data_IF_855278306564
#
_entry.id   IF_855278306564
#
_cell.length_a   1.000
_cell.length_b   1.000
_cell.length_c   1.000
_cell.angle_alpha   90.00
_cell.angle_beta   90.00
_cell.angle_gamma   90.00
#
_symmetry.space_group_name_H-M   'P 1'
#
loop_
_entity.id
_entity.type
_entity.pdbx_description
1 polymer ?
#
# COMPACT_ATOMS: atom_id res chain seq x y z
N UNK A 1 -59.36 47.06 4.67
CA UNK A 1 -59.29 45.48 3.68
C UNK A 1 -58.00 45.21 3.59
N UNK A 2 -56.96 45.39 4.22
CA UNK A 2 -55.47 45.80 3.55
C UNK A 2 -54.95 44.69 4.99
N UNK A 3 -55.37 44.57 6.12
CA UNK A 3 -54.00 43.88 7.27
C UNK A 3 -54.07 42.53 6.63
N UNK A 4 -55.20 41.53 6.39
CA UNK A 4 -54.80 40.13 5.66
C UNK A 4 -53.93 40.09 4.65
N UNK A 5 -53.75 41.37 3.83
CA UNK A 5 -52.91 40.98 2.45
C UNK A 5 -51.53 40.99 2.91
N UNK A 6 -51.04 42.04 4.17
CA UNK A 6 -49.66 42.19 4.58
C UNK A 6 -49.10 40.98 5.05
N UNK A 7 -49.99 40.03 5.93
CA UNK A 7 -49.93 39.05 6.64
C UNK A 7 -49.01 38.18 6.23
N UNK A 8 -49.89 37.85 5.16
CA UNK A 8 -50.09 36.68 3.91
C UNK A 8 -48.57 36.57 3.05
N UNK A 9 -48.31 37.74 2.76
CA UNK A 9 -46.80 38.55 2.25
C UNK A 9 -45.44 38.22 3.23
N UNK A 10 -46.22 38.51 4.33
CA UNK A 10 -44.87 38.14 5.77
C UNK A 10 -44.62 36.21 5.66
N UNK A 11 -45.97 35.66 5.75
CA UNK A 11 -45.64 34.05 5.79
C UNK A 11 -45.11 33.76 4.32
N UNK A 12 -45.18 34.33 3.55
CA UNK A 12 -44.67 33.95 2.37
C UNK A 12 -43.05 33.86 2.15
N UNK A 13 -42.52 34.98 2.34
CA UNK A 13 -41.21 35.92 2.96
C UNK A 13 -40.76 34.85 4.02
N UNK A 14 -41.21 34.67 5.00
CA UNK A 14 -40.86 33.69 6.07
C UNK A 14 -40.30 32.13 5.41
N UNK A 15 -41.69 31.94 4.60
CA UNK A 15 -41.85 30.80 3.66
C UNK A 15 -40.36 30.22 2.88
N UNK A 16 -40.31 31.40 2.26
CA UNK A 16 -39.46 31.68 0.95
C UNK A 16 -37.57 31.68 1.40
N UNK A 17 -37.87 32.24 2.42
CA UNK A 17 -36.44 32.02 3.75
C UNK A 17 -36.09 30.61 4.11
N UNK A 18 -37.56 30.24 4.75
CA UNK A 18 -37.52 28.37 5.03
C UNK A 18 -36.44 27.66 3.96
N UNK A 19 -37.29 27.78 2.86
CA UNK A 19 -37.05 27.13 1.85
C UNK A 19 -34.99 27.37 1.40
N UNK A 20 -35.39 28.78 1.12
CA UNK A 20 -33.70 28.86 0.86
C UNK A 20 -32.64 28.59 1.65
N UNK A 21 -33.18 28.60 3.11
CA UNK A 21 -31.90 28.08 3.92
C UNK A 21 -32.14 26.51 3.98
N UNK A 22 -33.04 25.72 3.74
CA UNK A 22 -33.39 24.15 3.61
C UNK A 22 -32.75 23.38 2.72
N UNK A 23 -32.91 24.73 1.29
CA UNK A 23 -32.43 24.31 0.28
C UNK A 23 -30.54 23.70 0.42
N UNK A 24 -30.44 25.40 0.58
CA UNK A 24 -28.77 25.77 1.06
C UNK A 24 -28.20 24.07 1.57
N UNK A 25 -28.52 24.14 2.69
CA UNK A 25 -28.23 22.79 3.40
C UNK A 25 -28.19 21.50 2.84
N UNK A 26 -29.63 21.34 2.37
CA UNK A 26 -29.07 19.91 1.04
C UNK A 26 -28.61 19.92 -0.02
N UNK A 27 -28.28 21.03 -0.64
CA UNK A 27 -27.16 21.59 -1.63
C UNK A 27 -25.52 21.16 -0.93
N UNK A 28 -25.79 21.79 0.01
CA UNK A 28 -24.28 21.79 0.94
C UNK A 28 -24.32 19.67 1.35
N UNK A 29 -25.08 19.18 1.61
CA UNK A 29 -25.17 18.31 1.75
C UNK A 29 -24.81 17.13 1.22
N UNK A 30 -26.15 17.54 -0.12
CA UNK A 30 -25.36 16.73 -1.39
C UNK A 30 -24.06 17.17 -1.96
N UNK A 31 -23.71 17.89 -1.90
CA UNK A 31 -22.04 18.31 -2.94
C UNK A 31 -21.41 17.37 -1.64
N UNK A 32 -20.89 17.34 -0.35
CA UNK A 32 -20.46 16.60 1.21
C UNK A 32 -20.30 15.15 0.50
N UNK A 33 -21.40 14.39 0.16
CA UNK A 33 -22.23 13.21 -0.08
C UNK A 33 -21.60 12.81 -1.46
N UNK A 34 -21.66 14.00 -2.14
CA UNK A 34 -20.88 13.39 -3.71
C UNK A 34 -19.31 13.40 -3.80
N UNK A 35 -18.56 14.29 -3.09
CA UNK A 35 -17.57 14.58 -2.31
C UNK A 35 -16.72 13.33 -2.24
N UNK A 36 -17.61 12.77 -0.89
CA UNK A 36 -17.12 11.72 -0.32
C UNK A 36 -17.69 10.52 -1.04
N UNK A 37 -18.15 10.37 -2.03
CA UNK A 37 -18.65 8.86 -2.61
C UNK A 37 -17.16 8.76 -4.06
N UNK A 38 -17.02 10.27 -4.33
CA UNK A 38 -15.89 10.46 -5.06
C UNK A 38 -14.39 10.06 -4.57
N UNK A 39 -14.23 10.61 -3.35
CA UNK A 39 -12.90 9.89 -2.59
C UNK A 39 -13.26 8.44 -2.53
N UNK A 40 -14.26 8.17 -2.04
CA UNK A 40 -14.45 6.40 -2.04
C UNK A 40 -13.85 5.65 -3.10
N UNK A 41 -14.42 6.04 -4.40
CA UNK A 41 -14.69 5.75 -5.46
C UNK A 41 -13.07 5.45 -6.17
N UNK A 42 -12.61 6.92 -5.84
CA UNK A 42 -11.17 6.46 -6.26
C UNK A 42 -10.40 5.88 -5.41
N UNK A 43 -10.44 5.81 -4.48
CA UNK A 43 -9.81 4.76 -3.07
C UNK A 43 -9.85 3.52 -3.98
N UNK A 44 -11.36 2.94 -4.47
CA UNK A 44 -11.95 1.76 -4.85
C UNK A 44 -10.99 1.57 -6.54
N UNK A 45 -10.91 2.44 -7.03
CA UNK A 45 -9.94 2.22 -8.51
C UNK A 45 -8.68 1.98 -8.41
N UNK A 46 -7.85 2.71 -7.27
CA UNK A 46 -6.60 2.44 -6.69
C UNK A 46 -6.71 1.12 -6.00
N UNK A 47 -7.14 0.82 -5.40
CA UNK A 47 -7.47 -1.00 -5.13
C UNK A 47 -7.53 -1.78 -5.91
N UNK A 48 -8.33 -1.65 -7.10
CA UNK A 48 -8.87 -2.76 -8.10
C UNK A 48 -7.34 -3.00 -9.25
N UNK A 49 -6.29 -1.50 -8.69
CA UNK A 49 -5.52 -1.90 -10.18
C UNK A 49 -4.37 -3.29 -9.80
N UNK A 50 -3.83 -3.98 -10.65
CA UNK A 50 -3.33 -5.25 -10.37
C UNK A 50 -1.91 -5.46 -9.43
N UNK A 51 -1.42 -5.74 -8.37
CA UNK A 51 -0.27 -5.60 -7.42
C UNK A 51 -1.20 -4.62 -6.06
N UNK A 52 -2.08 -3.86 -6.11
CA UNK A 52 -2.54 -2.99 -4.92
C UNK A 52 -2.04 -1.51 -5.06
N UNK A 53 -2.92 -0.89 -3.88
CA UNK A 53 -2.56 0.51 -3.96
C UNK A 53 -1.40 1.21 -4.16
N UNK A 54 -0.60 1.05 -3.77
CA UNK A 54 1.07 1.28 -3.95
C UNK A 54 1.16 1.34 -5.65
N UNK A 55 0.81 0.56 -6.26
CA UNK A 55 0.89 0.29 -7.85
C UNK A 55 -0.13 1.13 -8.19
N UNK A 56 -1.09 1.21 -7.72
CA UNK A 56 -2.41 2.21 -8.76
C UNK A 56 -1.90 3.50 -8.48
N UNK A 57 -0.83 4.13 -7.54
CA UNK A 57 -0.40 5.39 -7.50
C UNK A 57 0.39 5.88 -7.60
N UNK A 58 1.50 4.63 -7.76
CA UNK A 58 2.83 4.77 -8.84
C UNK A 58 2.30 5.23 -10.19
N UNK A 59 1.40 4.28 -10.68
CA UNK A 59 1.02 4.71 -12.31
C UNK A 59 0.10 6.21 -12.35
N UNK A 60 -0.35 6.57 -11.32
CA UNK A 60 -1.41 7.77 -11.58
C UNK A 60 -0.34 8.84 -11.43
N UNK A 61 0.53 8.51 -10.61
CA UNK A 61 1.90 9.78 -10.61
C UNK A 61 2.64 9.86 -11.99
N UNK A 62 2.92 8.81 -12.59
CA UNK A 62 3.60 8.53 -13.81
C UNK A 62 2.63 9.15 -15.23
N UNK A 63 1.46 10.04 -14.96
CA UNK A 63 0.79 10.05 -16.16
C UNK A 63 0.09 8.61 -16.78
N UNK A 64 -0.68 8.22 -16.94
CA UNK A 64 -1.96 7.35 -18.01
C UNK A 64 -1.23 7.06 -18.58
N UNK A 65 0.11 6.79 -18.90
CA UNK A 65 0.65 5.82 -20.13
C UNK A 65 -0.04 5.06 -20.50
N UNK A 66 -1.18 4.39 -20.20
CA UNK A 66 -1.59 3.58 -20.95
C UNK A 66 -1.26 2.38 -22.24
N UNK A 67 -0.06 3.26 -22.82
CA UNK A 67 0.59 2.90 -24.27
C UNK A 67 1.66 1.67 -23.98
N UNK A 68 2.26 1.87 -22.71
CA UNK A 68 3.61 0.90 -22.65
C UNK A 68 2.51 0.04 -21.89
N UNK A 69 1.64 -0.84 -21.78
CA UNK A 69 1.33 -2.42 -21.54
C UNK A 69 2.58 -3.20 -21.29
N UNK A 70 3.54 -2.93 -21.10
CA UNK A 70 4.90 -3.71 -20.88
C UNK A 70 4.22 -4.74 -19.54
N UNK A 71 3.62 -5.85 -20.13
CA UNK A 71 3.03 -7.58 -19.31
C UNK A 71 2.82 -6.91 -18.28
N UNK A 72 1.13 -6.65 -17.27
CA UNK A 72 0.54 -6.20 -16.41
C UNK A 72 1.05 -7.25 -15.48
N UNK A 73 2.55 -6.92 -14.54
CA UNK A 73 2.93 -7.78 -13.96
C UNK A 73 1.82 -8.55 -12.93
N UNK A 74 1.25 -9.47 -13.14
CA UNK A 74 -0.28 -10.08 -12.18
C UNK A 74 0.37 -10.68 -10.24
N UNK A 75 -0.77 -10.05 -9.94
CA UNK A 75 -0.26 -9.78 -8.43
C UNK A 75 -1.86 -9.72 -8.12
N UNK A 76 -1.70 -10.20 -6.77
CA UNK A 76 -2.55 -10.44 -5.77
C UNK A 76 -3.32 -8.85 -5.18
N UNK A 77 -4.64 -8.75 -5.38
CA UNK A 77 -5.43 -7.04 -4.85
C UNK A 77 -5.36 -7.34 -3.24
N UNK A 78 -4.42 -6.88 -2.48
CA UNK A 78 -4.25 -6.77 -1.64
C UNK A 78 -5.48 -6.17 -0.99
N UNK A 79 -5.46 -5.90 0.68
CA UNK A 79 -6.61 -5.15 1.34
C UNK A 79 -6.28 -3.71 0.94
N UNK A 80 -7.71 -2.92 0.73
CA UNK A 80 -7.28 -1.27 0.35
C UNK A 80 -6.73 -0.44 1.29
N UNK A 81 -6.60 -0.85 2.48
CA UNK A 81 -5.11 0.05 3.34
C UNK A 81 -4.30 -0.69 3.88
N UNK A 82 -3.75 -2.15 4.20
CA UNK A 82 -2.23 -2.32 4.54
C UNK A 82 -1.92 -3.11 3.71
N UNK A 83 -2.65 -3.16 2.17
CA UNK A 83 -1.95 -4.07 1.04
C UNK A 83 -2.05 -5.28 1.64
N UNK A 84 -1.20 -6.43 1.49
CA UNK A 84 -1.04 -7.73 1.37
C UNK A 84 -0.32 -8.02 2.90
N UNK A 85 -0.26 -7.20 3.47
CA UNK A 85 0.95 -7.38 4.88
C UNK A 85 0.92 -8.45 6.30
N UNK A 86 -0.57 -9.29 5.56
CA UNK A 86 -0.90 -10.49 6.26
C UNK A 86 0.17 -11.39 5.43
N UNK A 87 0.55 -11.70 4.59
CA UNK A 87 1.49 -12.18 3.68
C UNK A 87 2.63 -12.54 4.80
N UNK A 88 3.48 -11.66 4.87
CA UNK A 88 4.33 -11.27 5.31
C UNK A 88 4.52 -12.05 6.87
N UNK A 89 3.39 -12.00 7.53
CA UNK A 89 3.24 -12.76 9.01
C UNK A 89 3.65 -14.45 8.69
N UNK A 90 4.31 -14.90 9.77
CA UNK A 90 5.45 -15.86 9.95
C UNK A 90 5.15 -17.29 8.58
N UNK A 91 6.59 -17.81 8.43
CA UNK A 91 6.03 -17.75 7.18
C UNK A 91 5.99 -17.34 5.78
N UNK A 92 6.57 -16.40 5.73
CA UNK A 92 6.10 -15.06 4.52
C UNK A 92 6.67 -16.01 3.16
N UNK A 93 7.58 -17.16 3.32
CA UNK A 93 7.95 -17.30 1.98
C UNK A 93 6.70 -18.53 1.51
N UNK A 94 6.69 -19.48 2.34
CA UNK A 94 5.96 -20.37 1.72
C UNK A 94 4.11 -19.29 1.50
N UNK A 95 3.84 -18.59 2.46
CA UNK A 95 2.40 -17.50 1.70
C UNK A 95 2.56 -17.12 0.34
N UNK A 96 3.97 -16.33 -0.04
CA UNK A 96 4.13 -15.61 -1.07
C UNK A 96 4.40 -16.83 -2.57
N UNK A 97 4.87 -17.95 -1.98
CA UNK A 97 4.98 -19.16 -2.93
C UNK A 97 3.78 -19.45 -3.73
N UNK A 98 2.69 -19.88 -2.40
CA UNK A 98 1.15 -20.29 -2.81
C UNK A 98 0.76 -19.35 -2.99
N UNK A 99 1.02 -17.98 -3.21
CA UNK A 99 -0.07 -16.73 -4.02
C UNK A 99 0.69 -16.73 -5.22
N UNK A 100 2.00 -16.78 -5.28
CA UNK A 100 2.61 -17.17 -6.73
C UNK A 100 1.76 -18.28 -7.75
N UNK A 101 1.81 -19.43 -7.30
CA UNK A 101 1.17 -20.34 -7.76
C UNK A 101 -0.49 -20.93 -7.88
N UNK A 102 -1.27 -19.88 -7.29
CA UNK A 102 -2.38 -19.63 -7.24
C UNK A 102 -3.07 -18.37 -8.06
N UNK A 103 -2.18 -17.59 -8.52
CA UNK A 103 -2.38 -16.52 -9.53
C UNK A 103 -1.42 -16.94 -10.80
N UNK A 104 -1.20 -18.04 -11.12
CA UNK A 104 -0.34 -18.49 -12.25
C UNK A 104 1.43 -17.64 -12.35
N UNK A 105 1.45 -16.61 -11.30
CA UNK A 105 2.67 -15.82 -11.66
C UNK A 105 3.42 -16.28 -10.89
N UNK A 106 4.11 -16.91 -11.01
CA UNK A 106 5.43 -17.79 -11.22
C UNK A 106 6.83 -16.90 -11.58
N UNK A 107 6.35 -16.42 -12.48
CA UNK A 107 7.63 -15.86 -13.40
C UNK A 107 8.30 -14.18 -12.86
N UNK A 108 6.88 -13.60 -12.59
CA UNK A 108 7.24 -12.53 -11.87
C UNK A 108 5.64 -12.11 -11.02
N UNK A 109 5.72 -11.66 -10.32
CA UNK A 109 4.39 -11.16 -9.27
C UNK A 109 4.57 -9.91 -8.67
N UNK A 110 3.72 -8.96 -8.87
CA UNK A 110 3.93 -7.84 -8.00
C UNK A 110 2.62 -7.75 -7.03
N UNK A 111 3.24 -7.02 -5.75
CA UNK A 111 2.03 -7.01 -4.65
C UNK A 111 2.63 -5.59 -3.94
N UNK A 112 1.82 -5.20 -3.07
CA UNK A 112 2.02 -3.86 -2.85
C UNK A 112 2.25 -4.68 -0.59
N UNK A 113 3.39 -4.26 -0.22
CA UNK A 113 3.56 -4.41 1.39
C UNK A 113 3.27 -2.86 2.41
N UNK A 114 1.87 -2.74 2.21
CA UNK A 114 1.48 -0.73 2.92
C UNK A 114 1.53 -0.33 1.57
N UNK A 115 2.49 0.39 2.21
CA UNK A 115 3.30 1.63 0.70
C UNK A 115 3.92 1.48 -0.14
N UNK A 116 4.75 0.11 0.56
CA UNK A 116 6.19 -0.37 -0.16
C UNK A 116 5.37 -1.49 -1.40
N UNK A 117 6.19 -0.69 -2.66
CA UNK A 117 6.05 -1.51 -3.93
C UNK A 117 7.20 -3.42 -3.45
N UNK A 118 6.73 -4.38 -4.24
CA UNK A 118 7.44 -5.48 -3.91
C UNK A 118 7.23 -5.67 -5.25
N UNK A 119 8.02 -6.43 -5.70
CA UNK A 119 8.60 -7.23 -7.29
C UNK A 119 8.71 -9.02 -6.55
N UNK A 120 8.23 -9.91 -6.41
CA UNK A 120 8.46 -11.15 -6.38
C UNK A 120 8.80 -11.96 -7.66
N UNK A 121 9.44 -12.71 -7.77
CA UNK A 121 9.67 -14.49 -8.57
C UNK A 121 10.18 -15.51 -8.01
N UNK A 122 9.59 -16.44 -9.15
CA UNK A 122 9.55 -17.64 -8.34
C UNK A 122 10.62 -18.60 -9.16
N UNK A 123 11.12 -18.13 -10.50
CA UNK A 123 11.70 -18.31 -11.11
C UNK A 123 13.10 -17.99 -10.98
N UNK A 124 14.55 -18.88 -10.69
CA UNK A 124 15.65 -18.69 -11.17
C UNK A 124 16.56 -17.61 -12.03
N UNK A 125 15.92 -18.02 -13.07
CA UNK A 125 16.78 -17.13 -14.52
C UNK A 125 16.31 -16.14 -14.90
N UNK A 126 14.62 -15.23 -14.30
CA UNK A 126 14.81 -14.38 -13.95
C UNK A 126 15.15 -13.49 -12.57
N UNK A 127 15.19 -14.33 -11.44
CA UNK A 127 16.03 -13.84 -10.36
C UNK A 127 17.34 -13.72 -10.87
N UNK A 128 18.41 -14.86 -11.23
CA UNK A 128 19.72 -14.19 -11.97
C UNK A 128 19.47 -12.83 -12.91
N UNK A 129 18.73 -12.54 -13.88
CA UNK A 129 18.87 -11.00 -14.73
C UNK A 129 18.29 -10.05 -13.80
N UNK A 130 17.49 -10.06 -12.70
CA UNK A 130 17.06 -8.89 -12.08
C UNK A 130 18.65 -8.34 -10.77
N UNK A 131 19.34 -9.97 -10.11
CA UNK A 131 19.82 -9.49 -9.31
C UNK A 131 21.78 -9.67 -9.94
N UNK A 132 21.64 -9.52 -11.57
CA UNK A 132 22.85 -8.98 -11.94
C UNK A 132 21.93 -7.62 -12.58
N UNK A 133 21.34 -6.98 -12.89
CA UNK A 133 21.32 -5.45 -13.67
C UNK A 133 22.14 -4.34 -12.21
N UNK A 134 22.61 -3.57 -12.51
CA UNK A 134 23.32 -2.50 -12.09
C UNK A 134 22.34 -1.70 -11.04
N UNK A 135 21.24 -2.10 -11.42
CA UNK A 135 19.92 -1.06 -10.42
C UNK A 135 19.96 -2.18 -8.60
N UNK A 136 20.25 -3.15 -8.90
CA UNK A 136 19.84 -4.15 -7.93
C UNK A 136 21.80 -4.38 -7.04
N UNK A 137 22.53 -4.37 -8.38
CA UNK A 137 23.98 -4.74 -7.56
C UNK A 137 24.87 -3.61 -6.78
N UNK A 138 23.95 -2.55 -7.29
CA UNK A 138 24.97 -1.23 -6.05
C UNK A 138 23.60 -1.47 -4.68
N UNK A 139 23.17 -1.91 -4.36
CA UNK A 139 22.79 -1.47 -3.01
C UNK A 139 23.77 -1.56 -2.03
N UNK A 140 24.04 -0.54 -1.17
CA UNK A 140 25.15 -0.66 -0.41
C UNK A 140 24.29 -1.38 0.97
N UNK A 141 25.05 -2.10 1.19
CA UNK A 141 24.86 -3.05 2.76
C UNK A 141 23.60 -2.26 3.96
N UNK A 142 22.51 -2.16 3.95
CA UNK A 142 22.29 -1.76 4.84
C UNK A 142 23.27 -1.42 6.31
N UNK A 143 23.50 -0.45 6.81
CA UNK A 143 24.41 -0.42 8.07
C UNK A 143 23.82 -1.01 9.12
N UNK A 144 22.33 -1.67 9.04
CA UNK A 144 21.64 -2.48 9.78
C UNK A 144 21.81 -4.15 10.05
N UNK A 145 21.63 -4.44 9.10
CA UNK A 145 22.42 -6.10 8.60
C UNK A 145 23.84 -5.75 8.73
N UNK A 146 24.45 -4.78 9.06
CA UNK A 146 26.09 -5.18 9.04
C UNK A 146 25.86 -5.40 10.77
N UNK A 147 24.71 -4.20 11.24
CA UNK A 147 25.30 -3.93 12.40
C UNK A 147 24.75 -5.24 13.17
N UNK A 148 23.46 -5.74 12.52
CA UNK A 148 23.27 -7.06 12.79
C UNK A 148 24.01 -8.49 13.24
N UNK A 149 24.98 -8.58 11.64
CA UNK A 149 25.86 -9.46 11.75
C UNK A 149 27.11 -9.35 12.39
N UNK A 150 27.86 -8.36 12.99
CA UNK A 150 28.51 -8.31 13.74
C UNK A 150 28.17 -8.35 15.22
N UNK A 151 27.13 -7.71 15.93
CA UNK A 151 26.40 -8.34 17.05
C UNK A 151 27.06 -9.63 17.46
N UNK A 152 26.37 -10.43 16.54
CA UNK A 152 26.58 -12.21 16.78
C UNK A 152 27.49 -12.58 16.25
N UNK A 153 28.82 -11.96 15.61
CA UNK A 153 29.68 -12.57 15.21
C UNK A 153 31.10 -12.45 16.54
N UNK A 154 30.50 -11.02 16.95
CA UNK A 154 31.05 -10.80 18.62
C UNK A 154 30.89 -11.13 19.39
N UNK A 155 29.36 -11.69 20.11
CA UNK A 155 29.05 -12.38 20.95
C UNK A 155 29.73 -14.09 21.06
N UNK A 156 29.55 -14.42 19.42
CA UNK A 156 30.06 -15.62 18.93
C UNK A 156 32.03 -15.88 19.48
N UNK A 157 32.25 -14.86 19.22
CA UNK A 157 33.67 -14.75 19.17
C UNK A 157 33.98 -15.00 20.65
N UNK A 158 33.22 -13.87 21.81
CA UNK A 158 33.61 -13.64 23.12
C UNK A 158 33.32 -14.73 23.83
N UNK A 159 32.31 -15.37 23.12
CA UNK A 159 31.61 -16.77 23.84
C UNK A 159 32.99 -17.79 23.67
N UNK A 160 33.70 -18.19 22.38
CA UNK A 160 34.96 -19.06 22.17
C UNK A 160 35.86 -18.48 23.43
N UNK A 161 36.29 -17.32 23.40
CA UNK A 161 37.35 -16.83 24.14
C UNK A 161 37.47 -16.97 25.69
N UNK A 162 36.11 -17.16 26.10
CA UNK A 162 35.69 -17.62 27.67
C UNK A 162 36.00 -19.39 27.65
N UNK A 163 35.41 -19.58 26.61
CA UNK A 163 35.14 -21.19 26.52
C UNK A 163 37.10 -21.26 26.61
N UNK A 164 37.93 -21.14 26.08
CA UNK A 164 39.53 -20.98 25.06
C UNK A 164 40.30 -20.83 26.95
N UNK A 165 39.58 -19.74 27.66
CA UNK A 165 39.77 -19.19 28.90
C UNK A 165 39.76 -20.19 30.09
N UNK A 166 38.65 -20.93 30.14
CA UNK A 166 38.04 -21.88 30.99
C UNK A 166 38.97 -23.00 31.11
N UNK A 167 38.96 -23.57 29.90
CA UNK A 167 39.63 -24.48 29.27
C UNK A 167 41.24 -24.50 29.75
N UNK A 168 42.25 -23.11 29.73
CA UNK A 168 43.13 -22.56 30.43
C UNK A 168 43.43 -22.96 31.74
N UNK A 169 42.48 -22.57 32.31
CA UNK A 169 42.69 -22.71 33.86
C UNK A 169 42.10 -23.83 34.69
N UNK A 170 41.24 -24.95 34.32
CA UNK A 170 41.20 -26.24 34.94
C UNK A 170 42.62 -27.26 34.43
N UNK A 171 43.50 -26.53 33.92
CA UNK A 171 44.26 -27.83 33.23
C UNK A 171 45.83 -27.67 33.88
#
# INVERSE_FOLDING_TARGET
MGTKTVDTLWLISLAAKCRGFTALTLFSSAAISILLLTWVATLFLFWAYPGGPAWGTYWFKRGLSFRNRASTIPGPRGLPLFGSISIMTSLAHHKIAAAAYQLGAKRLMAYSLGQTRVIVTCNSDVAKEILSSSVFADRPIKESAYSLLFNRAIVQAVKFLLHQREISEDG
#
